data_IF_698768368829
#
_entry.id   IF_698768368829
#
_cell.length_a   1.000
_cell.length_b   1.000
_cell.length_c   1.000
_cell.angle_alpha   90.00
_cell.angle_beta   90.00
_cell.angle_gamma   90.00
#
_symmetry.space_group_name_H-M   'P 1'
#
loop_
_entity.id
_entity.type
_entity.pdbx_description
1 polymer ?
#
# COMPACT_ATOMS: atom_id res chain seq x y z
N UNK A 1 -5.99 -10.35 -0.88
CA UNK A 1 -4.89 -10.70 -1.22
C UNK A 1 -4.11 -11.39 0.56
N UNK A 2 -4.36 -10.28 1.72
CA UNK A 2 -4.52 -11.04 2.94
C UNK A 2 -5.69 -12.60 3.43
N UNK A 3 -6.62 -12.14 3.39
CA UNK A 3 -7.34 -14.14 3.17
C UNK A 3 -7.12 -15.04 2.81
N UNK A 4 -6.73 -14.85 1.43
CA UNK A 4 -5.33 -15.56 0.23
C UNK A 4 -4.39 -16.27 0.75
N UNK A 5 -3.72 -15.15 1.81
CA UNK A 5 -2.40 -15.63 2.47
C UNK A 5 -2.57 -16.53 3.64
N UNK A 6 -3.64 -16.03 4.40
CA UNK A 6 -3.53 -16.82 5.90
C UNK A 6 -3.39 -18.28 5.79
N UNK A 7 -3.93 -19.31 4.89
CA UNK A 7 -4.04 -20.56 4.69
C UNK A 7 -2.68 -21.22 4.30
N UNK A 8 -1.68 -19.98 3.70
CA UNK A 8 -0.21 -20.33 3.51
C UNK A 8 1.17 -20.31 4.81
N UNK A 9 0.28 -19.67 5.98
CA UNK A 9 1.17 -19.63 6.81
C UNK A 9 1.04 -21.01 7.63
N UNK A 10 0.06 -21.86 7.83
CA UNK A 10 -0.12 -23.34 8.13
C UNK A 10 0.63 -24.13 6.92
N UNK A 11 0.93 -24.02 6.02
CA UNK A 11 1.67 -24.64 4.66
C UNK A 11 3.02 -24.38 5.01
N UNK A 12 3.62 -23.13 4.94
CA UNK A 12 4.98 -22.92 4.98
C UNK A 12 5.18 -23.07 6.53
N UNK A 13 4.12 -23.61 7.36
CA UNK A 13 4.55 -23.93 9.03
C UNK A 13 5.07 -25.55 8.88
N UNK A 14 4.04 -25.72 8.13
CA UNK A 14 4.06 -27.84 8.19
C UNK A 14 5.12 -28.27 7.11
N UNK A 15 5.57 -27.13 6.22
CA UNK A 15 6.93 -27.35 5.05
C UNK A 15 8.06 -27.33 5.74
N UNK A 16 8.53 -26.37 6.63
CA UNK A 16 9.55 -25.93 7.86
C UNK A 16 9.67 -27.03 8.57
N UNK A 17 8.60 -28.24 9.03
CA UNK A 17 8.84 -29.14 9.87
C UNK A 17 9.54 -30.28 8.75
N UNK A 18 9.33 -30.59 7.57
CA UNK A 18 10.00 -31.08 6.75
C UNK A 18 11.37 -31.12 6.60
N UNK A 19 11.59 -29.38 5.62
CA UNK A 19 12.75 -29.26 5.45
C UNK A 19 13.44 -28.62 5.89
N UNK A 20 13.28 -28.11 7.35
CA UNK A 20 13.93 -26.93 8.20
C UNK A 20 13.40 -25.57 8.13
N UNK A 21 13.04 -25.05 9.52
CA UNK A 21 12.71 -23.51 9.60
C UNK A 21 14.03 -22.72 8.60
N UNK A 22 14.83 -22.90 9.49
CA UNK A 22 15.78 -22.17 8.86
C UNK A 22 15.71 -21.87 6.96
N UNK A 23 15.84 -23.04 6.21
CA UNK A 23 15.91 -22.86 4.98
C UNK A 23 14.92 -22.35 4.18
N UNK A 24 13.39 -22.62 5.23
CA UNK A 24 12.36 -21.97 4.57
C UNK A 24 12.33 -20.62 4.68
N UNK A 25 12.54 -19.63 6.27
CA UNK A 25 12.71 -18.35 6.52
C UNK A 25 14.09 -17.91 5.48
N UNK A 26 15.17 -18.68 5.06
CA UNK A 26 16.27 -18.18 4.66
C UNK A 26 15.18 -17.42 2.83
N UNK A 27 15.07 -19.12 2.47
CA UNK A 27 14.47 -19.00 1.21
C UNK A 27 13.65 -17.54 0.78
N UNK A 28 12.00 -17.45 1.90
CA UNK A 28 11.82 -16.56 1.64
C UNK A 28 12.46 -15.04 1.92
N UNK A 29 13.06 -14.84 3.00
CA UNK A 29 13.82 -13.58 2.81
C UNK A 29 14.42 -13.06 1.08
N UNK A 30 15.34 -14.30 0.86
CA UNK A 30 15.91 -13.88 -0.64
C UNK A 30 15.23 -14.08 -1.67
N UNK A 31 13.92 -14.79 -1.79
CA UNK A 31 13.18 -14.61 -2.57
C UNK A 31 12.35 -12.78 -2.39
N UNK A 32 12.26 -12.02 -1.04
CA UNK A 32 11.88 -11.18 -0.96
C UNK A 32 13.14 -10.53 -1.91
N UNK A 33 14.38 -10.42 -1.42
CA UNK A 33 15.36 -9.09 -1.90
C UNK A 33 15.65 -9.53 -3.14
N UNK A 34 15.23 -10.44 -4.06
CA UNK A 34 15.50 -10.49 -5.45
C UNK A 34 14.46 -10.06 -6.34
N UNK A 35 13.61 -10.44 -5.70
CA UNK A 35 11.82 -9.93 -6.07
C UNK A 35 10.97 -8.42 -5.99
N UNK A 36 11.49 -8.00 -4.90
CA UNK A 36 10.74 -6.42 -4.42
C UNK A 36 10.71 -5.50 -5.43
N UNK A 37 12.16 -5.99 -5.56
CA UNK A 37 12.38 -4.42 -7.05
C UNK A 37 11.73 -4.52 -7.97
N UNK A 38 11.43 -6.03 -8.85
CA UNK A 38 10.77 -5.70 -10.21
C UNK A 38 9.32 -5.63 -9.62
N UNK A 39 8.52 -6.33 -8.49
CA UNK A 39 7.67 -6.28 -8.20
C UNK A 39 6.95 -4.70 -7.80
N UNK A 40 7.80 -4.39 -7.31
CA UNK A 40 7.54 -2.59 -6.87
C UNK A 40 7.54 -1.68 -8.19
N UNK A 41 8.55 -2.09 -8.88
CA UNK A 41 8.24 -1.47 -10.48
C UNK A 41 6.77 -1.73 -11.29
N UNK A 42 6.83 -2.80 -11.43
CA UNK A 42 5.19 -3.09 -12.09
C UNK A 42 4.65 -2.38 -11.45
N UNK A 43 4.20 -2.81 -10.11
CA UNK A 43 3.40 -1.79 -9.57
C UNK A 43 3.55 -0.57 -9.54
N UNK A 44 4.07 0.59 -9.59
CA UNK A 44 4.66 1.53 -9.71
C UNK A 44 3.91 2.07 -11.31
N UNK A 45 4.15 1.14 -12.65
CA UNK A 45 4.54 1.43 -13.74
C UNK A 45 2.74 1.09 -13.78
N UNK A 46 1.97 0.21 -13.54
CA UNK A 46 0.71 0.50 -13.14
C UNK A 46 -0.43 1.40 -12.97
N UNK A 47 0.34 2.05 -11.52
CA UNK A 47 -0.68 3.17 -11.35
C UNK A 47 -0.09 4.41 -11.69
N UNK A 48 0.89 4.24 -12.13
CA UNK A 48 1.23 5.70 -12.73
C UNK A 48 0.51 6.10 -14.21
N UNK A 49 -0.38 7.46 -14.12
CA UNK A 49 -1.18 7.53 -14.58
C UNK A 49 -0.33 8.27 -16.05
N UNK A 50 0.74 8.99 -15.66
CA UNK A 50 1.56 9.75 -16.47
C UNK A 50 1.92 8.98 -18.06
N UNK A 51 2.01 7.47 -17.88
CA UNK A 51 2.50 6.01 -19.13
C UNK A 51 0.86 6.09 -20.07
N UNK A 52 -0.32 6.45 -19.26
CA UNK A 52 -1.35 6.31 -19.76
C UNK A 52 -1.68 7.32 -20.83
N UNK A 53 -2.88 6.87 -21.67
CA UNK A 53 -3.08 7.70 -23.02
C UNK A 53 -4.15 8.73 -22.30
N UNK A 54 -4.29 9.91 -22.32
CA UNK A 54 -5.65 10.82 -21.57
C UNK A 54 -6.40 10.41 -22.85
N UNK A 55 -7.45 10.35 -22.76
CA UNK A 55 -9.19 11.08 -23.63
C UNK A 55 -9.07 12.27 -23.20
N UNK A 56 -8.94 13.32 -24.21
CA UNK A 56 -9.30 14.57 -23.63
C UNK A 56 -10.54 15.16 -23.84
N UNK A 57 -11.35 14.17 -24.82
CA UNK A 57 -12.38 14.49 -24.76
C UNK A 57 -13.72 14.37 -23.80
N UNK A 58 -12.97 13.20 -22.81
CA UNK A 58 -13.54 12.94 -21.43
C UNK A 58 -13.02 14.11 -20.30
N UNK A 59 -12.59 14.52 -20.30
CA UNK A 59 -12.05 15.40 -19.55
C UNK A 59 -12.93 16.35 -18.45
N UNK A 60 -13.17 16.61 -17.54
CA UNK A 60 -14.49 17.86 -17.61
C UNK A 60 -13.53 18.51 -16.20
N UNK A 61 -13.86 20.01 -16.20
CA UNK A 61 -13.29 20.35 -15.27
C UNK A 61 -14.81 21.59 -14.68
N UNK A 62 -14.54 20.87 -13.51
CA UNK A 62 -16.28 21.50 -12.80
C UNK A 62 -15.03 22.84 -11.56
N UNK A 63 -15.85 24.33 -11.88
CA UNK A 63 -15.24 24.91 -10.68
C UNK A 63 -16.28 25.24 -9.63
N UNK A 64 -16.74 24.61 -8.63
CA UNK A 64 -17.81 25.14 -7.69
C UNK A 64 -17.44 25.74 -6.47
N UNK A 65 -18.33 27.19 -6.17
CA UNK A 65 -18.11 27.69 -4.77
C UNK A 65 -18.83 27.16 -3.83
N UNK A 66 -18.24 26.21 -2.80
CA UNK A 66 -19.03 25.63 -1.33
C UNK A 66 -18.80 26.45 -0.20
N UNK A 67 -19.57 26.49 0.66
CA UNK A 67 -19.54 26.73 1.80
C UNK A 67 -19.08 26.26 3.21
N UNK A 68 -18.09 26.36 3.66
CA UNK A 68 -17.44 25.29 4.29
C UNK A 68 -18.10 25.54 5.85
N UNK A 69 -18.17 24.78 7.00
CA UNK A 69 -18.15 24.33 8.06
C UNK A 69 -18.07 25.18 8.71
N UNK A 70 -17.14 26.31 8.81
CA UNK A 70 -16.55 27.84 9.44
C UNK A 70 -17.35 29.27 8.70
N UNK A 71 -18.29 28.88 7.91
CA UNK A 71 -19.03 29.86 7.29
C UNK A 71 -18.06 30.78 6.04
N UNK A 72 -17.11 30.44 5.78
CA UNK A 72 -16.02 30.54 4.51
C UNK A 72 -16.07 30.25 3.09
N UNK A 73 -16.07 31.12 2.31
CA UNK A 73 -16.21 30.08 1.01
C UNK A 73 -15.27 29.59 0.50
N UNK A 74 -15.65 28.30 -0.20
CA UNK A 74 -13.89 27.80 -0.63
C UNK A 74 -14.15 27.69 -2.16
N UNK A 75 -13.30 27.54 -2.75
CA UNK A 75 -13.15 27.50 -4.47
C UNK A 75 -12.76 26.15 -4.61
N UNK A 76 -13.72 25.14 -5.27
CA UNK A 76 -13.20 23.55 -5.67
C UNK A 76 -13.47 23.81 -6.89
N UNK A 77 -11.97 23.33 -7.70
CA UNK A 77 -11.90 22.88 -8.25
C UNK A 77 -11.68 21.47 -8.71
N UNK A 78 -12.76 20.69 -9.38
CA UNK A 78 -12.77 19.24 -9.76
C UNK A 78 -12.25 18.89 -10.98
N UNK A 79 -11.13 18.32 -11.56
CA UNK A 79 -10.41 18.08 -12.25
C UNK A 79 -11.12 16.64 -12.48
N UNK A 80 -11.66 15.86 -13.53
CA UNK A 80 -11.88 14.36 -13.99
C UNK A 80 -11.18 14.06 -14.94
N UNK A 81 -9.97 13.26 -15.04
CA UNK A 81 -9.70 12.64 -16.57
C UNK A 81 -9.45 11.24 -16.59
N UNK A 82 -10.05 10.89 -17.70
CA UNK A 82 -10.93 9.27 -17.90
C UNK A 82 -9.14 9.07 -19.49
N UNK A 83 -8.74 7.69 -18.80
CA UNK A 83 -7.85 7.67 -20.14
C UNK A 83 -8.33 6.12 -20.96
N UNK A 84 -7.61 5.96 -21.82
CA UNK A 84 -7.74 5.11 -22.56
C UNK A 84 -8.22 3.46 -22.27
N UNK A 85 -7.48 3.01 -20.81
CA UNK A 85 -8.04 1.91 -20.40
C UNK A 85 -8.97 1.34 -19.72
N UNK A 86 -9.73 2.83 -19.28
CA UNK A 86 -10.90 2.69 -18.41
C UNK A 86 -10.37 3.63 -16.91
N UNK A 87 -8.87 4.00 -17.18
CA UNK A 87 -8.50 4.86 -15.07
C UNK A 87 -8.80 5.68 -15.13
N UNK A 88 -9.65 6.48 -14.07
CA UNK A 88 -10.14 7.88 -13.84
C UNK A 88 -9.36 8.62 -12.90
N UNK A 89 -8.72 9.58 -12.97
CA UNK A 89 -7.89 10.66 -12.11
C UNK A 89 -8.98 11.72 -12.00
N UNK A 90 -8.83 11.83 -10.28
CA UNK A 90 -10.13 12.74 -9.77
C UNK A 90 -9.07 14.09 -9.13
N UNK A 91 -8.94 15.29 -9.86
CA UNK A 91 -8.02 15.32 -8.70
C UNK A 91 -8.89 16.83 -7.85
N UNK A 92 -8.99 17.25 -6.91
CA UNK A 92 -10.05 17.93 -6.26
C UNK A 92 -9.20 19.37 -5.31
N UNK A 93 -8.61 20.16 -6.06
CA UNK A 93 -8.15 21.83 -5.22
C UNK A 93 -9.37 22.21 -4.48
N UNK A 94 -9.30 22.70 -3.31
CA UNK A 94 -9.77 23.13 -2.77
C UNK A 94 -9.35 24.56 -2.14
N UNK A 95 -9.34 25.55 -2.64
CA UNK A 95 -8.59 27.12 -2.16
C UNK A 95 -9.40 27.53 -1.23
N UNK A 96 -9.16 27.85 0.01
CA UNK A 96 -10.08 28.21 0.92
C UNK A 96 -9.96 29.82 0.39
N UNK A 97 -10.69 30.72 0.90
CA UNK A 97 -11.03 32.10 0.24
C UNK A 97 -11.36 32.62 1.71
N UNK A 98 -11.25 33.95 2.22
CA UNK A 98 -11.19 35.05 3.28
C UNK A 98 -11.53 36.09 2.50
N UNK A 99 -12.42 36.79 3.13
CA UNK A 99 -13.14 38.11 2.41
C UNK A 99 -13.47 37.90 0.72
N UNK A 100 -13.45 37.23 0.01
CA UNK A 100 -13.69 37.08 -1.34
C UNK A 100 -11.99 36.59 -2.04
N UNK A 101 -10.79 36.52 -1.24
CA UNK A 101 -9.90 36.14 -1.42
C UNK A 101 -9.24 35.07 -1.25
N UNK A 102 -8.17 34.39 -2.30
CA UNK A 102 -7.31 33.07 -1.62
C UNK A 102 -6.35 33.17 -0.36
N UNK A 103 -6.90 32.76 0.55
CA UNK A 103 -6.09 32.87 2.10
C UNK A 103 -4.96 32.22 1.79
N UNK A 104 -4.00 33.57 2.30
CA UNK A 104 -2.67 33.28 2.04
C UNK A 104 -1.99 32.88 3.36
N UNK A 105 -1.36 31.94 3.51
CA UNK A 105 -0.23 31.32 4.75
C UNK A 105 1.05 31.53 3.97
N UNK A 106 2.19 31.63 4.76
CA UNK A 106 3.55 31.68 4.83
C UNK A 106 3.51 32.12 3.45
N UNK A 107 3.02 33.27 2.76
CA UNK A 107 3.06 33.95 0.79
C UNK A 107 2.81 33.05 0.42
N UNK A 108 1.85 31.88 0.23
CA UNK A 108 1.07 31.57 -0.72
C UNK A 108 -0.22 30.62 -0.50
N UNK A 109 -0.92 30.87 -1.41
CA UNK A 109 -2.30 30.15 -1.69
C UNK A 109 -2.76 29.30 -0.70
N UNK A 110 -3.14 28.73 0.18
CA UNK A 110 -3.51 27.87 0.80
C UNK A 110 -4.51 26.55 0.21
N UNK A 111 -3.64 26.07 -1.00
CA UNK A 111 -4.73 25.18 -1.41
C UNK A 111 -4.14 23.71 -0.96
N UNK A 112 -5.47 22.98 -0.78
CA UNK A 112 -5.37 21.54 -0.17
C UNK A 112 -5.97 21.12 -1.49
N UNK A 113 -4.91 20.04 -2.20
CA UNK A 113 -5.29 18.78 -3.51
C UNK A 113 -5.81 17.62 -2.79
N UNK A 114 -6.54 17.12 -3.16
CA UNK A 114 -6.79 15.23 -3.07
C UNK A 114 -7.13 14.79 -4.24
N UNK A 115 -6.30 13.91 -4.54
CA UNK A 115 -5.84 12.80 -5.72
C UNK A 115 -6.69 11.77 -5.19
N UNK A 116 -7.45 11.12 -6.24
CA UNK A 116 -8.22 9.74 -6.16
C UNK A 116 -7.95 9.47 -8.15
N UNK A 117 -6.83 7.86 -7.86
CA UNK A 117 -7.14 7.45 -8.74
C UNK A 117 -8.12 6.05 -8.85
N UNK A 118 -8.78 5.93 -9.63
CA UNK A 118 -9.62 4.37 -10.02
C UNK A 118 -9.05 3.95 -11.14
N UNK A 119 -8.49 2.83 -11.06
CA UNK A 119 -7.50 2.09 -11.64
C UNK A 119 -8.44 1.12 -12.27
N UNK A 120 -8.47 0.75 -13.58
CA UNK A 120 -9.43 -0.01 -14.23
C UNK A 120 -9.38 -1.71 -13.68
N UNK A 121 -10.35 -2.64 -13.88
CA UNK A 121 -10.23 -3.78 -13.00
C UNK A 121 -9.29 -4.75 -13.27
N UNK A 122 -8.54 -4.90 -14.81
CA UNK A 122 -7.47 -5.77 -14.59
C UNK A 122 -6.04 -5.18 -14.08
N UNK A 123 -5.68 -3.95 -14.27
CA UNK A 123 -4.79 -4.01 -13.37
C UNK A 123 -5.21 -3.68 -11.96
N UNK A 124 -6.13 -3.58 -11.40
CA UNK A 124 -6.25 -4.03 -10.15
C UNK A 124 -6.36 -5.24 -9.58
N UNK A 125 -6.67 -5.80 -10.90
CA UNK A 125 -6.18 -7.84 -10.55
C UNK A 125 -5.07 -7.78 -10.42
N UNK A 126 -4.08 -7.64 -11.34
CA UNK A 126 -2.86 -7.39 -11.13
C UNK A 126 -1.89 -6.98 -9.91
N UNK A 127 -2.23 -5.82 -9.82
CA UNK A 127 -2.33 -5.40 -8.57
C UNK A 127 -2.20 -6.30 -6.85
N UNK A 128 -3.58 -6.94 -7.15
CA UNK A 128 -3.90 -7.63 -5.61
C UNK A 128 -3.27 -9.16 -6.24
N UNK A 129 -3.08 -9.53 -7.44
CA UNK A 129 -1.88 -10.52 -7.38
C UNK A 129 -0.38 -10.21 -6.62
N UNK A 130 0.27 -9.18 -7.25
CA UNK A 130 1.33 -8.69 -7.44
C UNK A 130 1.76 -8.69 -5.19
N UNK A 131 0.82 -7.78 -4.71
CA UNK A 131 0.25 -7.73 -3.62
C UNK A 131 0.42 -9.56 -2.47
N UNK A 132 -0.64 -10.00 -3.11
CA UNK A 132 -0.22 -11.53 -2.79
C UNK A 132 0.60 -12.19 -2.32
N UNK A 133 1.73 -11.90 -4.01
CA UNK A 133 3.30 -12.61 -3.69
C UNK A 133 3.99 -12.32 -2.42
N UNK A 134 3.79 -10.45 -2.59
CA UNK A 134 4.49 -10.77 -1.50
C UNK A 134 4.25 -10.83 0.08
N UNK A 135 2.26 -11.09 0.11
CA UNK A 135 2.08 -11.92 0.99
C UNK A 135 2.60 -13.10 1.57
N UNK A 136 3.13 -13.82 0.51
CA UNK A 136 3.55 -15.43 0.00
C UNK A 136 4.90 -15.35 0.87
N UNK A 137 5.48 -14.16 0.35
CA UNK A 137 6.97 -14.45 1.20
C UNK A 137 6.85 -13.76 2.91
N UNK A 138 6.13 -12.98 3.21
CA UNK A 138 5.69 -13.02 4.83
C UNK A 138 5.41 -14.31 4.68
N UNK A 139 4.69 -14.71 4.78
CA UNK A 139 4.08 -16.16 5.21
C UNK A 139 5.29 -17.39 5.39
N UNK A 140 5.86 -16.96 4.69
CA UNK A 140 7.38 -18.12 4.60
C UNK A 140 8.32 -17.36 5.53
N UNK A 141 8.36 -16.71 6.24
CA UNK A 141 8.99 -16.23 7.32
C UNK A 141 7.97 -16.33 8.61
N UNK A 142 6.86 -15.52 8.25
CA UNK A 142 6.26 -15.59 9.93
C UNK A 142 5.73 -17.23 10.01
N UNK A 143 5.54 -17.85 9.03
CA UNK A 143 4.90 -19.47 9.80
C UNK A 143 5.80 -20.09 10.45
N UNK A 144 7.14 -20.29 10.30
CA UNK A 144 7.97 -20.93 11.32
C UNK A 144 8.64 -19.77 11.80
N UNK A 145 8.69 -18.79 12.53
CA UNK A 145 9.73 -18.37 13.36
C UNK A 145 9.36 -18.18 14.62
N UNK A 146 8.00 -18.46 15.43
CA UNK A 146 7.82 -18.69 16.09
C UNK A 146 8.62 -19.93 17.31
N UNK A 147 8.18 -21.23 16.26
CA UNK A 147 8.66 -22.56 16.23
C UNK A 147 10.22 -22.43 16.21
N UNK A 148 10.59 -21.58 15.14
CA UNK A 148 12.20 -21.41 15.44
C UNK A 148 12.79 -20.91 16.71
N UNK A 149 12.20 -19.88 16.82
CA UNK A 149 12.49 -19.03 18.24
C UNK A 149 12.61 -19.79 19.41
N UNK A 150 11.58 -20.88 19.86
CA UNK A 150 11.31 -22.32 20.70
C UNK A 150 12.70 -23.20 20.72
N UNK A 151 13.07 -23.30 19.22
CA UNK A 151 14.23 -24.68 19.19
C UNK A 151 15.96 -23.46 19.44
N UNK A 152 15.50 -22.17 19.51
CA UNK A 152 16.98 -21.63 19.75
C UNK A 152 17.40 -21.34 20.89
N UNK A 153 16.38 -21.40 21.88
CA UNK A 153 16.78 -21.43 23.40
C UNK A 153 16.49 -22.75 23.93
N UNK A 154 17.42 -22.60 25.11
CA UNK A 154 17.29 -24.07 25.83
C UNK A 154 16.05 -24.00 26.90
N UNK A 155 15.43 -25.61 27.33
CA UNK A 155 14.18 -25.45 27.66
C UNK A 155 14.27 -24.82 29.31
N UNK A 156 15.15 -24.27 29.77
CA UNK A 156 15.05 -23.97 30.83
C UNK A 156 14.55 -21.76 31.02
N UNK A 157 15.36 -21.62 29.85
CA UNK A 157 14.96 -20.40 29.75
C UNK A 157 14.43 -19.41 28.08
N UNK A 158 13.82 -20.62 28.34
CA UNK A 158 13.07 -20.80 26.35
C UNK A 158 12.09 -19.96 26.45
N UNK A 159 10.62 -19.54 27.60
CA UNK A 159 10.24 -18.87 27.29
C UNK A 159 10.26 -17.42 27.83
N UNK A 160 11.23 -17.23 28.51
CA UNK A 160 12.12 -15.80 28.76
C UNK A 160 12.48 -15.20 27.58
N UNK A 161 13.47 -16.04 27.30
CA UNK A 161 14.20 -15.51 26.15
C UNK A 161 13.63 -15.44 24.65
N UNK A 162 12.60 -16.15 24.63
CA UNK A 162 11.76 -15.91 22.81
C UNK A 162 10.73 -14.97 23.14
N UNK A 163 10.43 -14.49 24.34
CA UNK A 163 9.29 -13.06 24.74
C UNK A 163 10.39 -12.07 24.51
N UNK A 164 11.22 -11.87 25.23
CA UNK A 164 12.24 -10.68 24.51
C UNK A 164 12.18 -10.10 22.82
N UNK A 165 12.58 -11.32 22.11
CA UNK A 165 12.73 -11.11 20.64
C UNK A 165 11.15 -11.10 19.82
N UNK A 166 10.26 -11.46 20.23
CA UNK A 166 8.72 -11.66 19.92
C UNK A 166 8.88 -10.32 20.02
N UNK A 167 8.50 -9.53 21.36
CA UNK A 167 7.81 -8.41 21.95
C UNK A 167 8.85 -7.46 20.96
N UNK A 168 9.56 -7.22 21.05
CA UNK A 168 10.61 -5.71 20.97
C UNK A 168 10.50 -6.07 19.22
N UNK A 169 10.52 -7.16 18.77
CA UNK A 169 10.52 -7.04 16.89
C UNK A 169 8.95 -6.93 16.37
N UNK A 170 7.83 -6.77 16.98
CA UNK A 170 6.37 -6.64 16.27
C UNK A 170 5.59 -5.52 17.19
N UNK A 171 7.01 -5.09 18.81
CA UNK A 171 5.81 -4.20 19.23
C UNK A 171 6.60 -3.05 19.46
N UNK A 172 7.64 -2.32 18.47
CA UNK A 172 8.26 -0.98 18.11
C UNK A 172 7.93 -1.17 16.58
#
# INVERSE_FOLDING_TARGET
>A
ALILGTPFFIVFGWLSDKVGRKYIMMGGMLLAILLYRPIYKSMYETTNVKNKTELTEKTTLLAELKENKKQTMDSIYTTNKTYADGTTFLEVKTVSLENGKAKIVDGKAKVETKTTVTINSHDRWMLIFLIFVQVLFVTMVYGPIAAFLVEMFPVKIRYTSMSLPYHVGNGI
#
